data_IF_083294185830
#
_entry.id   IF_083294185830
#
_cell.length_a   1.000
_cell.length_b   1.000
_cell.length_c   1.000
_cell.angle_alpha   90.00
_cell.angle_beta   90.00
_cell.angle_gamma   90.00
#
_symmetry.space_group_name_H-M   'P 1'
#
loop_
_entity.id
_entity.type
_entity.pdbx_description
1 polymer ?
#
# COMPACT_ATOMS: atom_id res chain seq x y z
N UNK A 1 19.11 -30.78 61.85
CA UNK A 1 19.26 -29.34 60.72
C UNK A 1 20.06 -29.54 59.60
N UNK A 2 20.32 -30.41 58.76
CA UNK A 2 21.34 -31.04 57.53
C UNK A 2 19.91 -30.00 56.02
N UNK A 3 18.97 -30.95 56.58
CA UNK A 3 17.69 -31.10 55.55
C UNK A 3 16.95 -30.23 55.32
N UNK A 4 16.62 -28.84 56.41
CA UNK A 4 15.95 -28.32 56.09
C UNK A 4 16.73 -27.01 55.22
N UNK A 5 18.23 -26.67 55.36
CA UNK A 5 19.02 -25.93 54.50
C UNK A 5 19.21 -26.14 53.39
N UNK A 6 18.87 -27.52 52.78
CA UNK A 6 18.35 -27.80 51.58
C UNK A 6 17.15 -27.94 50.93
N UNK A 7 16.31 -27.33 51.64
CA UNK A 7 14.88 -27.17 50.82
C UNK A 7 14.76 -25.08 50.90
N UNK A 8 15.73 -24.90 51.50
CA UNK A 8 15.70 -23.85 51.60
C UNK A 8 16.63 -23.14 49.96
N UNK A 9 17.58 -23.48 50.21
CA UNK A 9 18.27 -22.86 48.66
C UNK A 9 17.71 -23.77 47.69
N UNK A 10 16.88 -25.07 47.00
CA UNK A 10 16.06 -25.06 46.23
C UNK A 10 14.81 -24.29 45.57
N UNK A 11 14.08 -23.77 47.12
CA UNK A 11 12.98 -22.89 46.51
C UNK A 11 13.78 -21.75 46.21
N UNK A 12 14.87 -20.78 46.70
CA UNK A 12 15.74 -19.61 46.28
C UNK A 12 15.83 -19.46 44.96
N UNK A 13 16.35 -21.13 44.83
CA UNK A 13 16.70 -21.13 43.12
C UNK A 13 15.71 -21.41 42.55
N UNK A 14 14.93 -21.81 42.36
CA UNK A 14 13.19 -21.82 41.92
C UNK A 14 12.56 -20.68 42.15
N UNK A 15 12.80 -19.69 42.79
CA UNK A 15 12.25 -18.25 42.79
C UNK A 15 13.06 -17.73 42.36
N UNK A 16 14.40 -17.48 42.46
CA UNK A 16 14.90 -16.73 41.36
C UNK A 16 15.17 -17.16 40.05
N UNK A 17 14.91 -18.48 39.66
CA UNK A 17 14.43 -18.61 38.20
C UNK A 17 13.41 -18.28 37.28
N UNK A 18 12.36 -17.72 38.10
CA UNK A 18 11.12 -17.30 37.43
C UNK A 18 11.08 -16.14 37.19
N UNK A 19 12.19 -15.10 37.34
CA UNK A 19 12.03 -13.87 37.39
C UNK A 19 12.96 -13.13 35.96
N UNK A 20 13.23 -13.57 35.51
CA UNK A 20 13.37 -12.40 33.70
C UNK A 20 12.69 -13.50 32.75
N UNK A 21 11.02 -13.84 32.91
CA UNK A 21 10.60 -14.64 31.84
C UNK A 21 10.04 -12.80 30.79
N UNK A 22 11.52 -12.51 30.31
CA UNK A 22 11.08 -11.40 29.55
C UNK A 22 10.02 -12.30 28.45
N UNK A 23 9.15 -11.69 28.29
CA UNK A 23 7.68 -11.98 26.96
C UNK A 23 8.37 -12.05 26.19
N UNK A 24 8.59 -13.62 25.60
CA UNK A 24 9.06 -13.85 24.35
C UNK A 24 8.62 -12.83 22.90
N UNK A 25 9.20 -12.64 22.17
CA UNK A 25 8.56 -11.64 20.96
C UNK A 25 8.17 -12.57 20.23
N UNK A 26 6.74 -12.08 19.83
CA UNK A 26 5.51 -12.16 19.10
C UNK A 26 6.17 -12.36 17.79
N UNK A 27 5.71 -13.53 16.87
CA UNK A 27 5.93 -14.03 15.82
C UNK A 27 4.70 -14.58 15.16
N UNK A 28 4.12 -13.39 14.09
CA UNK A 28 2.85 -13.70 13.32
C UNK A 28 3.11 -14.86 12.54
N UNK A 29 1.98 -15.65 12.87
CA UNK A 29 1.13 -17.56 12.03
C UNK A 29 0.74 -16.98 10.47
N UNK A 30 0.68 -18.09 10.15
CA UNK A 30 -0.81 -17.98 8.76
C UNK A 30 -2.17 -17.70 9.64
N UNK A 31 -2.58 -17.38 8.92
CA UNK A 31 -3.97 -17.56 9.73
C UNK A 31 -5.07 -17.95 8.78
N UNK A 32 -6.03 -19.04 9.03
CA UNK A 32 -7.26 -19.29 8.00
C UNK A 32 -7.79 -18.06 7.97
N UNK A 33 -8.88 -17.94 6.81
CA UNK A 33 -9.37 -17.28 6.35
C UNK A 33 -10.62 -17.90 5.21
N UNK A 34 -11.77 -17.45 5.58
CA UNK A 34 -12.52 -18.26 4.71
C UNK A 34 -13.39 -16.32 3.59
N UNK A 35 -13.40 -16.44 2.40
CA UNK A 35 -13.55 -15.23 1.85
C UNK A 35 -15.07 -15.49 1.05
N UNK A 36 -16.30 -14.94 1.67
CA UNK A 36 -17.52 -14.81 0.67
C UNK A 36 -17.15 -13.61 -0.72
N UNK A 37 -18.06 -14.69 -1.61
CA UNK A 37 -18.30 -13.66 -2.81
C UNK A 37 -18.93 -12.24 -2.69
N UNK A 38 -18.54 -11.49 -3.66
CA UNK A 38 -18.85 -9.85 -3.52
C UNK A 38 -20.39 -9.67 -3.24
N UNK A 39 -21.26 -9.03 -2.17
CA UNK A 39 -22.50 -8.79 -2.19
C UNK A 39 -22.60 -7.58 -3.33
N UNK A 40 -24.09 -7.38 -3.66
CA UNK A 40 -24.42 -6.18 -4.34
C UNK A 40 -25.58 -5.76 -4.15
N UNK A 41 -26.41 -5.22 -3.36
CA UNK A 41 -27.59 -5.06 -2.96
C UNK A 41 -28.40 -3.76 -3.51
N UNK A 42 -29.35 -3.65 -4.50
CA UNK A 42 -29.95 -2.91 -4.96
C UNK A 42 -28.91 -2.16 -6.15
N UNK A 43 -27.64 -2.13 -6.41
CA UNK A 43 -27.54 -1.83 -8.04
C UNK A 43 -27.26 -2.72 -9.07
N UNK A 44 -27.35 -2.37 -10.00
CA UNK A 44 -27.46 -2.94 -11.61
C UNK A 44 -26.20 -2.74 -11.81
N UNK A 45 -25.16 -3.43 -11.16
CA UNK A 45 -23.96 -3.95 -11.60
C UNK A 45 -23.46 -5.09 -13.15
N UNK A 46 -22.84 -5.42 -13.76
CA UNK A 46 -23.28 -6.18 -14.75
C UNK A 46 -22.10 -7.56 -14.03
N UNK A 47 -22.80 -8.71 -14.30
CA UNK A 47 -22.63 -9.90 -13.96
C UNK A 47 -20.60 -10.06 -14.15
N UNK A 48 -20.00 -9.80 -15.32
CA UNK A 48 -18.93 -9.63 -15.92
C UNK A 48 -18.00 -8.83 -14.54
N UNK A 49 -18.42 -7.77 -14.51
CA UNK A 49 -17.96 -6.68 -13.69
C UNK A 49 -17.93 -7.53 -11.94
N UNK A 50 -18.60 -8.41 -11.22
CA UNK A 50 -18.91 -8.82 -10.22
C UNK A 50 -17.45 -9.90 -10.54
N UNK A 51 -17.63 -10.71 -11.21
CA UNK A 51 -16.69 -11.83 -11.63
C UNK A 51 -15.27 -11.55 -11.67
N UNK A 52 -15.33 -10.53 -11.70
CA UNK A 52 -13.67 -9.77 -11.92
C UNK A 52 -13.38 -9.20 -10.73
N UNK A 53 -13.85 -8.45 -9.89
CA UNK A 53 -14.14 -7.91 -8.40
C UNK A 53 -13.67 -9.39 -7.66
N UNK A 54 -14.61 -10.07 -7.95
CA UNK A 54 -14.46 -11.21 -6.70
C UNK A 54 -12.81 -11.88 -6.90
N UNK A 55 -13.02 -12.50 -8.03
CA UNK A 55 -11.24 -12.95 -8.44
C UNK A 55 -9.73 -11.76 -8.09
N UNK A 56 -10.56 -10.59 -8.19
CA UNK A 56 -9.05 -9.58 -7.62
C UNK A 56 -9.18 -9.74 -5.66
N UNK A 57 -10.21 -9.52 -5.45
CA UNK A 57 -10.25 -9.81 -3.86
C UNK A 57 -9.67 -11.17 -3.01
N UNK A 58 -10.11 -12.32 -4.11
CA UNK A 58 -9.20 -13.20 -3.69
C UNK A 58 -7.77 -13.39 -3.69
N UNK A 59 -7.06 -12.53 -5.15
CA UNK A 59 -6.20 -12.36 -5.21
C UNK A 59 -4.79 -11.81 -4.38
N UNK A 60 -6.04 -10.32 -3.48
CA UNK A 60 -5.36 -9.69 -2.84
C UNK A 60 -5.37 -10.33 -1.17
N UNK A 61 -5.87 -11.29 -0.61
CA UNK A 61 -5.54 -12.29 0.48
C UNK A 61 -4.36 -13.33 0.15
N UNK A 62 -4.36 -13.49 -1.19
CA UNK A 62 -3.64 -14.31 -1.44
C UNK A 62 -2.13 -14.05 -1.67
N UNK A 63 -1.95 -12.91 -2.32
CA UNK A 63 -0.84 -11.89 -2.42
C UNK A 63 -0.34 -11.27 -1.36
N UNK A 64 -1.45 -11.38 -0.06
CA UNK A 64 -0.60 -10.83 1.05
C UNK A 64 -0.12 -11.92 1.74
N UNK A 65 -0.03 -13.49 1.52
CA UNK A 65 0.44 -14.42 1.83
C UNK A 65 0.31 -14.98 3.05
N UNK A 66 0.20 -14.24 4.53
CA UNK A 66 0.10 -14.39 5.45
C UNK A 66 -1.19 -15.12 5.57
N UNK A 67 -2.24 -15.25 4.77
CA UNK A 67 -3.60 -16.38 5.44
C UNK A 67 -3.72 -17.21 4.49
N UNK A 68 -4.41 -18.79 4.64
CA UNK A 68 -4.55 -19.79 4.17
C UNK A 68 -6.40 -19.46 3.52
N UNK A 69 -6.34 -19.91 2.46
CA UNK A 69 -7.72 -19.16 2.24
C UNK A 69 -8.60 -19.99 1.74
N UNK A 70 -10.07 -20.21 2.41
CA UNK A 70 -11.30 -21.13 2.39
C UNK A 70 -12.07 -19.85 0.91
N UNK A 71 -12.44 -20.14 -0.26
CA UNK A 71 -13.13 -19.46 -1.13
C UNK A 71 -14.53 -20.00 -0.74
N UNK A 72 -15.53 -18.95 -0.28
CA UNK A 72 -16.81 -19.52 -0.42
C UNK A 72 -17.80 -18.96 -1.80
N UNK A 73 -18.25 -20.33 -2.43
CA UNK A 73 -19.19 -19.49 -3.48
C UNK A 73 -20.70 -18.47 -3.24
N UNK A 74 -20.88 -18.25 -1.73
CA UNK A 74 -22.07 -17.68 -1.67
C UNK A 74 -21.89 -16.14 -1.51
N UNK A 75 -22.72 -15.58 -1.53
CA UNK A 75 -22.55 -13.87 -1.82
C UNK A 75 -23.71 -13.44 -1.02
N UNK A 76 -23.42 -12.42 0.37
CA UNK A 76 -23.61 -12.12 1.68
C UNK A 76 -24.22 -10.31 0.71
N UNK A 77 -25.79 -10.12 1.76
CA UNK A 77 -26.15 -8.56 2.16
C UNK A 77 -25.18 -8.02 2.62
N UNK A 78 -25.34 -6.46 2.86
CA UNK A 78 -24.94 -5.50 3.73
C UNK A 78 -25.94 -5.81 4.74
N UNK A 79 -27.18 -6.14 4.85
CA UNK A 79 -27.78 -6.38 6.18
C UNK A 79 -27.43 -7.46 6.72
N UNK A 80 -27.19 -8.99 5.33
CA UNK A 80 -26.99 -10.13 6.06
C UNK A 80 -25.88 -10.32 7.05
N UNK A 81 -24.92 -9.57 7.34
CA UNK A 81 -23.61 -9.25 7.89
C UNK A 81 -24.01 -9.71 9.39
N UNK A 82 -25.10 -8.64 9.87
CA UNK A 82 -25.28 -8.96 11.40
C UNK A 82 -26.12 -10.37 11.72
N UNK A 83 -27.24 -10.50 10.66
CA UNK A 83 -27.69 -11.83 11.37
C UNK A 83 -26.67 -12.80 11.02
N UNK A 84 -25.79 -13.01 10.40
CA UNK A 84 -24.77 -13.99 10.39
C UNK A 84 -24.14 -14.00 11.38
N UNK A 85 -23.51 -12.76 12.01
CA UNK A 85 -22.97 -12.72 13.40
C UNK A 85 -24.03 -13.39 14.15
N UNK A 86 -24.99 -13.03 14.39
CA UNK A 86 -26.12 -13.42 15.60
C UNK A 86 -26.48 -14.86 15.61
N UNK A 87 -26.70 -15.84 14.20
CA UNK A 87 -26.37 -16.77 14.00
C UNK A 87 -25.22 -17.76 14.35
N UNK A 88 -23.84 -17.31 13.90
CA UNK A 88 -22.49 -17.54 14.49
C UNK A 88 -22.33 -18.09 16.20
N UNK A 89 -23.32 -16.62 16.79
CA UNK A 89 -23.08 -16.31 18.40
C UNK A 89 -23.98 -17.45 19.24
N UNK A 90 -25.12 -17.55 18.53
CA UNK A 90 -26.11 -18.58 19.06
C UNK A 90 -25.44 -19.98 18.35
N UNK A 91 -24.23 -20.57 17.27
CA UNK A 91 -24.50 -21.66 17.48
C UNK A 91 -23.22 -22.20 18.67
N UNK A 92 -22.56 -21.03 19.26
CA UNK A 92 -21.57 -21.12 20.51
C UNK A 92 -22.06 -21.94 21.50
N UNK A 93 -23.82 -21.09 21.87
CA UNK A 93 -24.12 -21.70 22.96
C UNK A 93 -24.95 -23.60 22.75
N UNK A 94 -24.25 -23.94 23.46
CA UNK A 94 -24.19 -25.51 23.95
C UNK A 94 -25.67 -26.26 22.97
N UNK A 95 -26.85 -25.82 23.10
CA UNK A 95 -27.95 -26.68 22.38
C UNK A 95 -28.66 -26.33 20.78
N UNK A 96 -27.60 -25.52 20.37
CA UNK A 96 -28.25 -25.00 18.89
C UNK A 96 -27.80 -26.38 17.53
N UNK A 97 -29.36 -26.66 16.99
CA UNK A 97 -29.37 -27.81 16.28
C UNK A 97 -29.04 -27.11 14.50
N UNK A 98 -27.97 -27.48 14.09
CA UNK A 98 -27.73 -26.64 12.85
C UNK A 98 -28.72 -27.22 11.64
N UNK A 99 -29.85 -26.43 11.41
CA UNK A 99 -30.96 -26.93 10.28
C UNK A 99 -30.29 -27.83 9.01
N UNK A 100 -30.48 -28.53 7.79
CA UNK A 100 -30.12 -28.77 6.83
C UNK A 100 -29.25 -27.70 5.92
N UNK A 101 -30.34 -26.33 5.58
CA UNK A 101 -29.83 -25.54 5.05
C UNK A 101 -30.38 -23.91 5.85
N UNK A 102 -29.40 -23.23 5.98
CA UNK A 102 -29.95 -21.96 6.77
C UNK A 102 -29.37 -20.82 5.63
N UNK A 103 -30.98 -19.81 5.64
CA UNK A 103 -31.05 -18.79 4.67
C UNK A 103 -30.46 -17.54 5.26
N UNK A 104 -29.68 -16.66 4.76
CA UNK A 104 -29.02 -15.32 4.95
C UNK A 104 -29.59 -14.74 3.16
N UNK A 105 -30.53 -13.71 3.90
CA UNK A 105 -30.74 -13.54 2.75
C UNK A 105 -31.64 -14.02 1.28
N UNK A 106 -30.67 -13.76 0.08
CA UNK A 106 -30.73 -14.62 -0.81
C UNK A 106 -29.27 -16.29 -0.95
N UNK A 107 -28.71 -15.78 0.26
CA UNK A 107 -27.59 -17.12 0.28
C UNK A 107 -28.32 -18.69 1.31
N UNK A 108 -28.08 -19.22 0.65
CA UNK A 108 -28.18 -20.30 1.92
C UNK A 108 -26.81 -21.55 1.96
N UNK A 109 -27.05 -21.65 3.31
CA UNK A 109 -25.54 -22.02 3.73
C UNK A 109 -25.70 -23.60 4.22
N UNK A 110 -25.07 -24.55 3.58
CA UNK A 110 -25.37 -25.91 4.05
C UNK A 110 -24.82 -26.08 5.19
N UNK A 111 -25.24 -27.58 6.26
CA UNK A 111 -23.76 -27.90 7.28
C UNK A 111 -22.42 -27.77 6.89
N UNK A 112 -22.29 -28.49 5.60
CA UNK A 112 -20.98 -28.38 5.24
C UNK A 112 -20.05 -27.22 5.12
N UNK A 113 -20.85 -25.85 4.50
CA UNK A 113 -20.25 -24.71 4.29
C UNK A 113 -20.34 -24.34 5.87
N UNK A 114 -21.03 -24.93 6.63
CA UNK A 114 -20.84 -23.86 8.09
C UNK A 114 -19.86 -24.60 9.07
N UNK A 115 -19.48 -25.87 8.98
CA UNK A 115 -18.52 -26.80 9.32
C UNK A 115 -16.93 -25.99 8.59
N UNK A 116 -16.86 -25.69 7.63
CA UNK A 116 -15.70 -24.51 6.41
C UNK A 116 -15.61 -23.27 7.21
N UNK A 117 -16.69 -22.44 7.78
CA UNK A 117 -16.64 -21.49 8.66
C UNK A 117 -16.49 -21.72 9.65
N UNK A 118 -16.34 -22.58 10.84
CA UNK A 118 -16.44 -22.67 12.05
C UNK A 118 -14.87 -23.39 12.06
N UNK A 119 -14.24 -23.95 11.05
CA UNK A 119 -12.92 -23.92 10.70
C UNK A 119 -11.83 -23.29 10.65
N UNK A 120 -12.30 -21.92 10.07
CA UNK A 120 -11.93 -20.57 9.70
C UNK A 120 -11.03 -19.77 11.05
N UNK A 121 -10.68 -19.04 10.78
CA UNK A 121 -10.38 -18.05 12.19
C UNK A 121 -10.81 -16.30 12.36
N UNK A 122 -11.12 -16.28 10.60
CA UNK A 122 -10.85 -14.82 10.09
C UNK A 122 -12.45 -15.46 8.71
N UNK A 123 -13.63 -14.20 9.18
CA UNK A 123 -14.04 -14.51 8.21
C UNK A 123 -14.19 -12.92 7.04
N UNK A 124 -14.04 -12.71 5.82
CA UNK A 124 -14.16 -11.85 4.82
C UNK A 124 -15.20 -11.93 4.37
N UNK A 125 -16.08 -10.72 4.41
CA UNK A 125 -17.53 -10.21 3.55
C UNK A 125 -17.40 -9.34 3.17
N UNK A 126 -17.62 -9.13 1.46
CA UNK A 126 -16.98 -7.82 1.03
C UNK A 126 -18.72 -8.02 0.16
N UNK A 127 -19.04 -6.21 0.07
CA UNK A 127 -20.04 -5.94 -0.35
C UNK A 127 -19.75 -4.51 -0.99
N UNK A 128 -20.18 -4.60 -2.35
CA UNK A 128 -20.59 -2.96 -2.77
C UNK A 128 -21.17 -2.44 -1.98
N UNK A 129 -21.03 -1.02 -1.65
CA UNK A 129 -22.10 -0.15 -1.00
C UNK A 129 -22.24 1.01 -1.75
N UNK A 130 -21.74 1.69 -2.90
CA UNK A 130 -21.97 2.36 -3.75
C UNK A 130 -21.94 2.08 -5.92
N UNK A 131 -21.94 1.75 -6.69
CA UNK A 131 -21.78 2.08 -7.58
C UNK A 131 -22.28 2.98 -8.75
N UNK A 132 -21.69 4.10 -9.05
CA UNK A 132 -22.34 5.16 -9.74
C UNK A 132 -21.00 4.98 -11.45
N UNK A 133 -22.05 4.66 -12.15
CA UNK A 133 -20.95 5.05 -13.78
C UNK A 133 -22.34 5.68 -14.35
N UNK A 134 -21.32 6.96 -15.04
CA UNK A 134 -22.47 7.68 -15.65
C UNK A 134 -21.53 8.90 -16.81
N UNK A 135 -22.42 9.13 -17.64
CA UNK A 135 -21.95 9.93 -18.51
C UNK A 135 -21.53 11.24 -18.19
N UNK A 136 -20.32 12.37 -17.71
CA UNK A 136 -20.30 13.09 -17.25
C UNK A 136 -19.79 14.09 -18.44
N UNK A 137 -20.50 15.42 -17.89
CA UNK A 137 -20.61 16.93 -18.95
C UNK A 137 -20.62 16.80 -20.58
N UNK A 138 -21.46 15.43 -20.68
CA UNK A 138 -21.29 14.73 -22.29
C UNK A 138 -19.82 14.61 -22.73
N UNK A 139 -18.54 14.56 -22.03
CA UNK A 139 -17.54 14.22 -23.01
C UNK A 139 -16.67 12.81 -21.98
N UNK A 140 -17.09 12.33 -21.34
CA UNK A 140 -16.14 11.10 -20.48
C UNK A 140 -17.11 10.15 -19.55
N UNK A 141 -17.06 8.82 -19.66
CA UNK A 141 -18.07 7.82 -18.70
C UNK A 141 -17.15 8.24 -17.47
N UNK A 142 -17.75 7.93 -16.09
CA UNK A 142 -16.99 8.19 -14.91
C UNK A 142 -17.71 7.30 -13.84
N UNK A 143 -16.66 6.14 -13.38
CA UNK A 143 -17.48 5.22 -12.93
C UNK A 143 -16.39 5.09 -11.21
N UNK A 144 -17.73 5.20 -10.49
CA UNK A 144 -17.07 5.73 -8.78
C UNK A 144 -17.53 4.02 -7.91
N UNK A 145 -16.75 3.36 -7.65
CA UNK A 145 -17.03 1.98 -7.26
C UNK A 145 -16.45 2.03 -5.40
N UNK A 146 -17.46 1.81 -4.36
CA UNK A 146 -17.01 1.57 -3.32
C UNK A 146 -17.22 0.40 -2.76
N UNK A 147 -17.19 -0.49 -2.34
CA UNK A 147 -16.81 -1.62 -1.92
C UNK A 147 -15.80 -1.27 -0.37
N UNK A 148 -16.93 -2.35 0.80
CA UNK A 148 -16.97 -2.52 1.86
C UNK A 148 -16.20 -4.15 2.46
N UNK A 149 -15.02 -4.32 2.97
CA UNK A 149 -14.96 -6.09 3.29
C UNK A 149 -14.85 -5.69 4.84
N UNK A 150 -15.69 -6.77 5.49
CA UNK A 150 -16.09 -6.36 6.95
C UNK A 150 -15.26 -8.27 7.27
N UNK A 151 -14.26 -7.58 8.73
CA UNK A 151 -13.52 -8.70 8.88
C UNK A 151 -14.52 -9.48 10.49
N UNK A 152 -14.54 -10.43 10.72
CA UNK A 152 -15.10 -11.25 11.61
C UNK A 152 -14.62 -12.21 12.11
N UNK A 153 -14.00 -12.01 13.49
CA UNK A 153 -13.37 -13.06 14.21
C UNK A 153 -14.65 -14.10 14.63
N UNK A 154 -14.22 -15.62 14.42
CA UNK A 154 -15.07 -16.68 14.26
C UNK A 154 -14.93 -17.11 15.87
N UNK A 155 -13.85 -16.67 16.83
CA UNK A 155 -14.03 -17.54 17.74
C UNK A 155 -14.44 -16.37 18.48
N UNK A 156 -15.02 -15.29 18.53
CA UNK A 156 -15.75 -14.48 19.01
C UNK A 156 -16.73 -13.63 18.83
N UNK A 157 -16.88 -14.08 17.31
CA UNK A 157 -18.28 -13.73 16.85
C UNK A 157 -18.07 -12.17 16.93
N UNK A 158 -17.13 -11.15 16.79
CA UNK A 158 -17.04 -10.09 16.69
C UNK A 158 -16.55 -9.61 15.71
N UNK A 159 -16.79 -8.59 15.10
CA UNK A 159 -16.32 -7.69 13.79
C UNK A 159 -14.52 -7.23 14.18
N UNK A 160 -13.77 -7.03 14.00
CA UNK A 160 -12.19 -7.01 14.11
C UNK A 160 -11.56 -6.04 13.48
N UNK A 161 -12.44 -5.59 12.51
CA UNK A 161 -12.51 -4.22 11.66
C UNK A 161 -13.07 -4.60 9.88
N UNK A 162 -12.88 -3.18 8.91
CA UNK A 162 -14.03 -3.08 8.03
C UNK A 162 -12.58 -2.53 7.03
N UNK A 163 -12.16 -2.84 5.73
CA UNK A 163 -11.80 -2.55 4.79
C UNK A 163 -12.81 -2.00 3.88
N UNK A 164 -12.32 0.14 3.79
CA UNK A 164 -13.06 0.70 2.85
C UNK A 164 -12.19 0.69 1.20
N UNK A 165 -12.71 0.31 0.01
CA UNK A 165 -12.15 0.60 -0.97
C UNK A 165 -13.29 1.54 -1.55
N UNK A 166 -12.36 3.04 -2.50
CA UNK A 166 -13.46 3.83 -3.07
C UNK A 166 -12.58 4.13 -4.08
N UNK A 167 -13.20 3.58 -5.30
CA UNK A 167 -12.27 3.63 -6.76
C UNK A 167 -12.67 4.13 -7.39
N UNK A 168 -12.47 5.12 -8.40
CA UNK A 168 -13.03 5.82 -9.98
C UNK A 168 -11.74 5.29 -10.91
N UNK A 169 -12.61 5.41 -12.16
CA UNK A 169 -12.45 4.91 -13.37
C UNK A 169 -13.17 6.09 -14.34
N UNK A 170 -11.97 6.48 -15.43
CA UNK A 170 -12.62 7.71 -16.25
C UNK A 170 -12.39 7.51 -17.65
N UNK A 171 -13.16 7.31 -18.53
CA UNK A 171 -13.19 7.12 -20.08
C UNK A 171 -13.49 7.89 -20.85
N UNK A 172 -13.56 8.48 -21.85
CA UNK A 172 -13.76 9.07 -22.92
C UNK A 172 -14.54 8.22 -24.40
N UNK A 173 -14.20 7.06 -24.41
CA UNK A 173 -14.75 6.25 -25.33
C UNK A 173 -15.57 5.37 -25.08
N UNK A 174 -15.41 4.50 -23.85
CA UNK A 174 -16.40 3.65 -23.46
C UNK A 174 -16.75 3.66 -21.77
N UNK A 175 -18.41 3.33 -21.32
CA UNK A 175 -18.05 2.89 -19.90
C UNK A 175 -18.11 1.41 -19.77
N UNK A 176 -17.62 0.77 -20.47
CA UNK A 176 -16.95 -0.54 -20.37
C UNK A 176 -15.42 0.12 -19.70
N UNK A 177 -15.05 0.66 -20.74
CA UNK A 177 -12.63 1.26 -20.14
C UNK A 177 -13.05 1.72 -18.10
N UNK A 178 -14.36 2.63 -18.23
CA UNK A 178 -13.93 3.59 -16.95
C UNK A 178 -14.75 2.45 -16.08
N UNK A 179 -15.26 1.67 -16.00
CA UNK A 179 -15.91 0.53 -15.04
C UNK A 179 -14.39 -0.49 -14.62
N UNK A 180 -13.64 -0.58 -15.86
CA UNK A 180 -12.70 -1.72 -15.99
C UNK A 180 -11.28 -0.89 -15.13
N UNK A 181 -11.43 0.23 -15.34
CA UNK A 181 -9.82 1.13 -14.62
C UNK A 181 -10.52 1.43 -12.95
N UNK A 182 -11.59 1.68 -13.08
CA UNK A 182 -12.29 1.57 -11.46
C UNK A 182 -11.69 0.54 -10.78
N UNK A 183 -12.07 -0.86 -11.26
CA UNK A 183 -11.64 -1.92 -10.94
C UNK A 183 -10.34 -2.41 -10.53
N UNK A 184 -9.49 -1.66 -11.68
CA UNK A 184 -8.17 -2.07 -11.50
C UNK A 184 -7.18 -1.44 -10.35
N UNK A 185 -8.22 -0.60 -9.78
CA UNK A 185 -8.06 0.16 -8.57
C UNK A 185 -8.04 -0.70 -7.13
N UNK A 186 -8.66 -1.27 -7.09
CA UNK A 186 -9.59 -2.32 -5.67
C UNK A 186 -7.99 -3.25 -5.47
N UNK A 187 -7.14 -3.71 -6.19
CA UNK A 187 -6.05 -4.83 -5.59
C UNK A 187 -4.84 -3.59 -4.22
N UNK A 188 -5.12 -2.82 -5.10
CA UNK A 188 -3.70 -2.03 -4.23
C UNK A 188 -4.11 -1.40 -2.80
N UNK A 189 -5.50 -0.84 -3.39
CA UNK A 189 -6.37 -0.01 -1.50
C UNK A 189 -6.60 -1.10 -0.63
N UNK A 190 -7.49 -2.26 -1.52
CA UNK A 190 -7.89 -3.22 -0.52
C UNK A 190 -6.79 -3.93 0.31
N UNK A 191 -5.42 -4.18 -0.34
CA UNK A 191 -4.07 -4.41 0.05
C UNK A 191 -3.56 -3.71 1.21
N UNK A 192 -3.78 -2.70 1.13
CA UNK A 192 -3.54 -1.39 2.36
C UNK A 192 -4.28 -1.45 2.80
N UNK A 193 -5.68 -1.26 3.00
CA UNK A 193 -6.48 -1.18 4.20
C UNK A 193 -6.82 -2.68 5.00
N UNK A 194 -6.48 -4.01 4.35
CA UNK A 194 -6.46 -5.30 5.28
C UNK A 194 -5.24 -4.66 6.16
N UNK A 195 -3.89 -4.38 5.95
CA UNK A 195 -2.48 -4.52 6.51
C UNK A 195 -3.11 -3.24 7.22
N UNK A 196 -3.70 -2.13 7.29
CA UNK A 196 -4.35 -1.68 8.55
C UNK A 196 -4.93 -2.37 9.54
N UNK A 197 -5.49 -3.27 9.70
CA UNK A 197 -5.89 -4.10 10.60
C UNK A 197 -4.90 -4.75 11.28
N UNK A 198 -4.78 -4.19 13.12
CA UNK A 198 -3.53 -4.48 13.76
C UNK A 198 -3.79 -6.40 14.19
N UNK A 199 -4.86 -6.73 13.75
CA UNK A 199 -4.70 -8.22 14.02
C UNK A 199 -4.05 -9.08 12.85
N UNK A 200 -3.88 -8.15 11.61
CA UNK A 200 -3.37 -8.67 10.51
C UNK A 200 -1.83 -8.07 10.16
N UNK A 201 -1.63 -7.13 11.07
CA UNK A 201 -0.28 -6.70 10.79
C UNK A 201 0.97 -7.77 11.05
N UNK A 202 1.76 -7.99 10.26
CA UNK A 202 3.29 -8.77 10.55
C UNK A 202 3.92 -8.06 11.58
N UNK A 203 3.95 -9.09 12.55
CA UNK A 203 4.67 -8.68 13.95
C UNK A 203 5.82 -9.93 13.65
N UNK A 204 7.24 -9.30 14.01
CA UNK A 204 8.25 -10.14 13.93
C UNK A 204 9.18 -9.71 14.67
N UNK A 205 10.84 -10.62 14.66
CA UNK A 205 11.61 -10.22 15.47
C UNK A 205 12.83 -10.55 14.61
N UNK A 206 14.01 -9.48 15.27
CA UNK A 206 15.08 -9.72 14.68
C UNK A 206 15.85 -10.78 15.48
N UNK A 207 16.58 -11.50 14.13
CA UNK A 207 17.28 -12.79 13.83
C UNK A 207 18.90 -12.68 13.93
N UNK A 208 19.33 -11.59 13.75
CA UNK A 208 21.00 -11.14 13.71
C UNK A 208 20.97 -9.21 13.44
N UNK A 209 21.42 -9.01 13.74
CA UNK A 209 22.31 -7.85 13.15
C UNK A 209 23.78 -7.41 13.07
N UNK A 210 24.30 -6.81 12.04
CA UNK A 210 25.45 -6.52 11.66
C UNK A 210 25.85 -5.68 10.74
N UNK A 211 26.82 -4.95 10.20
CA UNK A 211 27.72 -4.07 8.88
C UNK A 211 26.50 -4.49 7.73
N UNK A 212 25.85 -5.77 7.37
CA UNK A 212 25.24 -5.24 6.26
C UNK A 212 23.26 -5.11 6.20
N UNK A 213 23.39 -5.04 7.47
CA UNK A 213 21.75 -4.86 7.74
C UNK A 213 21.50 -5.78 8.85
N UNK A 214 20.03 -5.90 8.72
CA UNK A 214 19.24 -6.70 9.85
C UNK A 214 18.40 -7.81 9.50
N UNK A 215 19.06 -9.26 10.05
CA UNK A 215 17.71 -10.83 9.27
C UNK A 215 16.88 -10.21 10.48
N UNK A 216 15.64 -10.99 9.54
CA UNK A 216 14.09 -10.66 10.37
C UNK A 216 13.92 -12.36 10.38
N UNK A 217 12.78 -12.61 11.42
CA UNK A 217 12.37 -14.07 11.39
C UNK A 217 10.81 -13.75 10.27
N UNK A 218 10.44 -13.53 9.73
CA UNK A 218 9.17 -13.60 8.32
C UNK A 218 10.13 -13.64 6.65
N UNK A 219 9.60 -13.89 5.79
CA UNK A 219 9.55 -13.70 4.66
C UNK A 219 8.20 -13.71 3.58
N UNK A 220 8.84 -13.94 2.30
CA UNK A 220 7.87 -14.19 1.38
C UNK A 220 6.39 -14.80 1.77
N UNK A 221 6.59 -15.93 2.36
CA UNK A 221 5.51 -17.10 3.02
C UNK A 221 5.06 -15.92 4.10
N UNK A 222 4.76 -14.98 4.29
CA UNK A 222 4.16 -13.88 4.96
C UNK A 222 3.91 -12.69 3.94
N UNK A 223 4.32 -12.63 2.96
CA UNK A 223 4.07 -12.03 1.92
C UNK A 223 4.41 -10.38 2.36
N UNK A 224 5.78 -10.31 2.81
CA UNK A 224 7.19 -9.41 2.99
C UNK A 224 7.80 -9.39 1.66
N UNK A 225 7.63 -8.49 1.44
CA UNK A 225 7.91 -7.58 -0.06
C UNK A 225 9.51 -6.21 0.13
N UNK A 226 10.03 -6.62 -0.93
CA UNK A 226 11.35 -6.05 -0.68
C UNK A 226 10.48 -4.17 -0.42
N UNK A 227 11.27 -3.03 -0.04
CA UNK A 227 10.62 -2.04 0.25
C UNK A 227 9.83 -1.57 1.51
N UNK A 228 9.35 -2.89 1.21
CA UNK A 228 8.13 -3.13 2.77
C UNK A 228 8.79 -2.50 4.25
N UNK A 229 8.12 -1.55 5.15
CA UNK A 229 8.63 -1.11 6.43
C UNK A 229 7.96 -1.81 7.71
N UNK A 230 9.49 -1.70 8.47
CA UNK A 230 8.57 -2.36 10.08
C UNK A 230 9.35 -0.77 11.02
N UNK A 231 8.46 -0.92 12.16
CA UNK A 231 8.49 0.17 13.45
C UNK A 231 9.57 -0.66 13.95
N UNK A 232 10.65 -0.53 14.99
CA UNK A 232 11.37 -0.96 15.75
C UNK A 232 10.38 -0.93 17.45
N UNK A 233 10.01 -1.57 17.77
CA UNK A 233 9.69 -1.76 19.03
C UNK A 233 10.34 -1.61 20.25
N UNK A 234 10.33 -0.66 21.64
CA UNK A 234 10.67 -0.85 22.82
C UNK A 234 9.38 -0.96 23.62
N UNK A 235 9.11 -2.78 24.10
CA UNK A 235 8.41 -2.78 25.29
C UNK A 235 8.70 -2.39 26.42
N UNK A 236 8.08 -2.09 27.55
CA UNK A 236 8.52 -1.66 29.09
C UNK A 236 6.96 -2.05 29.59
N UNK A 237 7.47 -2.88 31.28
CA UNK A 237 6.96 -3.52 31.57
C UNK A 237 6.69 -2.90 33.05
N UNK A 238 5.63 -2.24 33.15
CA UNK A 238 5.74 -1.51 34.47
C UNK A 238 4.08 -2.07 35.50
N UNK A 239 4.61 -3.05 36.14
CA UNK A 239 3.32 -3.71 37.04
C UNK A 239 2.39 -4.59 36.31
N UNK A 240 3.04 -5.16 35.43
CA UNK A 240 2.06 -5.73 34.57
C UNK A 240 1.04 -4.71 33.48
N UNK A 241 1.23 -3.65 33.35
CA UNK A 241 1.21 -2.88 32.03
C UNK A 241 2.47 -2.74 31.35
N UNK A 242 1.77 -3.03 29.89
CA UNK A 242 2.60 -3.29 28.87
C UNK A 242 2.68 -1.91 28.16
N UNK A 243 3.80 -0.72 28.34
CA UNK A 243 3.93 0.34 27.04
C UNK A 243 4.73 0.18 25.70
N UNK A 244 4.18 0.15 25.05
CA UNK A 244 5.09 0.14 23.83
C UNK A 244 4.88 1.31 22.78
N UNK A 245 6.46 1.31 22.34
CA UNK A 245 6.82 2.66 21.55
C UNK A 245 7.36 2.06 20.44
N UNK A 246 7.20 3.42 19.62
CA UNK A 246 7.99 2.92 18.34
C UNK A 246 9.53 3.39 18.17
N UNK A 247 9.98 3.40 18.11
CA UNK A 247 11.56 3.68 18.42
C UNK A 247 12.70 4.04 17.53
N UNK A 248 12.45 3.39 16.26
CA UNK A 248 13.25 3.36 14.81
C UNK A 248 12.29 2.65 13.70
N UNK A 249 13.00 2.61 12.64
CA UNK A 249 12.54 2.39 11.08
C UNK A 249 13.56 1.61 10.53
N UNK A 250 13.03 0.42 9.95
CA UNK A 250 13.64 -0.80 9.24
C UNK A 250 13.29 -0.83 7.91
N UNK A 251 13.96 -0.66 6.73
CA UNK A 251 13.45 -1.06 5.01
C UNK A 251 14.22 -2.52 4.62
N UNK A 252 12.89 -3.12 3.91
CA UNK A 252 13.04 -4.77 3.75
C UNK A 252 14.02 -4.23 2.22
N UNK A 253 15.17 -4.57 2.29
CA UNK A 253 15.93 -4.96 1.25
C UNK A 253 16.03 -5.71 0.25
N UNK A 254 15.98 -7.13 1.32
CA UNK A 254 16.02 -8.51 0.21
C UNK A 254 15.37 -9.56 1.23
N UNK A 255 14.31 -10.66 0.59
CA UNK A 255 13.43 -11.22 1.12
C UNK A 255 13.83 -12.70 0.56
N UNK A 256 14.12 -13.45 1.70
CA UNK A 256 14.04 -14.62 1.32
C UNK A 256 12.56 -15.48 1.70
N UNK A 257 12.02 -16.87 1.84
CA UNK A 257 10.96 -17.65 1.84
C UNK A 257 10.75 -17.63 3.64
N UNK A 258 11.35 -17.59 4.40
CA UNK A 258 11.04 -17.58 5.72
C UNK A 258 11.75 -16.79 6.77
N UNK A 259 12.57 -15.81 6.02
CA UNK A 259 13.44 -14.54 6.53
C UNK A 259 13.86 -13.69 5.35
N UNK A 260 14.52 -12.28 6.22
CA UNK A 260 13.84 -11.24 5.26
C UNK A 260 15.13 -10.44 5.87
N UNK A 261 15.77 -9.53 5.02
CA UNK A 261 16.95 -8.95 5.71
C UNK A 261 16.31 -7.16 5.16
N UNK A 262 16.57 -6.16 5.80
CA UNK A 262 16.28 -5.10 6.13
C UNK A 262 17.95 -3.99 6.39
N UNK A 263 17.57 -3.06 5.92
CA UNK A 263 18.72 -1.69 6.65
C UNK A 263 18.00 -0.85 7.28
N UNK A 264 18.79 -0.45 8.71
CA UNK A 264 18.15 0.47 9.46
C UNK A 264 18.24 1.53 9.05
N UNK A 265 17.26 2.10 8.86
CA UNK A 265 17.17 3.86 8.81
C UNK A 265 17.41 4.53 9.66
N UNK A 266 17.03 4.18 11.12
CA UNK A 266 17.29 4.96 12.23
C UNK A 266 16.82 4.09 13.33
N UNK A 267 17.37 3.75 14.28
CA UNK A 267 16.96 3.07 15.94
C UNK A 267 17.79 4.13 16.94
N UNK A 268 16.10 4.14 17.94
CA UNK A 268 16.83 4.93 19.47
C UNK A 268 17.18 3.56 20.49
N UNK A 269 17.29 2.61 19.59
CA UNK A 269 18.00 1.28 20.89
C UNK A 269 18.91 0.69 19.79
N UNK A 270 19.59 -0.08 20.64
CA UNK A 270 20.45 -1.70 19.71
C UNK A 270 19.60 -2.23 19.44
N UNK A 271 20.25 -2.76 17.92
CA UNK A 271 18.83 -3.67 17.44
C UNK A 271 19.61 -4.89 17.56
N UNK A 272 19.16 -5.68 18.28
CA UNK A 272 19.75 -6.84 19.14
C UNK A 272 18.86 -7.76 18.48
N UNK A 273 19.18 -9.21 18.65
CA UNK A 273 18.46 -10.26 18.60
C UNK A 273 17.57 -10.30 19.64
N UNK A 274 15.71 -10.49 19.24
CA UNK A 274 14.56 -10.65 19.49
C UNK A 274 13.96 -9.57 20.07
N UNK A 275 14.77 -8.46 19.52
CA UNK A 275 14.10 -7.14 19.30
C UNK A 275 12.45 -7.30 18.21
N UNK A 276 12.06 -6.94 18.93
CA UNK A 276 10.37 -6.94 18.69
C UNK A 276 10.24 -5.93 17.11
N UNK A 277 9.81 -6.02 16.18
CA UNK A 277 9.26 -5.81 14.86
C UNK A 277 7.98 -5.91 14.60
N UNK A 278 7.79 -4.15 13.86
CA UNK A 278 5.85 -4.40 13.46
C UNK A 278 6.04 -3.74 12.34
N UNK A 279 5.15 -4.52 11.60
CA UNK A 279 4.79 -4.17 10.15
C UNK A 279 4.09 -2.58 10.16
N UNK A 280 4.50 -1.54 9.30
CA UNK A 280 4.03 -0.36 8.59
C UNK A 280 3.22 -0.32 7.74
N UNK A 281 2.31 -0.43 7.53
CA UNK A 281 1.51 -0.67 6.58
C UNK A 281 1.15 0.64 5.33
N UNK A 282 1.71 0.78 4.54
CA UNK A 282 2.29 1.61 3.10
C UNK A 282 1.43 1.41 2.43
N UNK A 283 0.78 1.82 1.13
CA UNK A 283 -0.05 2.19 0.20
C UNK A 283 1.66 1.71 -0.86
N UNK A 284 2.47 1.78 -0.43
CA UNK A 284 3.85 1.44 -1.42
C UNK A 284 4.02 2.04 -2.38
N UNK A 285 3.72 3.68 -2.40
CA UNK A 285 3.55 4.59 -3.09
C UNK A 285 4.21 6.16 -2.42
N UNK A 286 5.46 6.38 -2.48
CA UNK A 286 6.19 7.86 -2.06
C UNK A 286 5.40 8.93 -3.15
N UNK A 287 4.96 9.68 -2.27
CA UNK A 287 4.51 10.84 -3.34
C UNK A 287 5.44 12.69 -2.90
N UNK A 288 6.24 12.87 -3.95
CA UNK A 288 6.81 13.76 -3.68
C UNK A 288 5.90 15.40 -4.08
N UNK A 289 6.20 16.84 -3.70
CA UNK A 289 5.96 17.60 -3.84
C UNK A 289 7.40 18.11 -4.35
N UNK A 290 7.41 19.35 -5.48
CA UNK A 290 9.11 19.90 -5.67
C UNK A 290 8.84 21.34 -6.60
N UNK A 291 9.99 22.52 -5.64
CA UNK A 291 10.10 23.60 -7.02
C UNK A 291 10.81 23.59 -7.17
N UNK A 292 11.46 23.57 -8.49
CA UNK A 292 12.90 24.14 -8.79
C UNK A 292 13.00 25.01 -9.84
N UNK A 293 14.95 26.01 -10.14
CA UNK A 293 14.95 26.66 -10.66
C UNK A 293 14.99 26.09 -11.63
N UNK A 294 14.91 26.64 -13.51
CA UNK A 294 15.05 26.07 -14.38
C UNK A 294 15.71 26.99 -15.47
N UNK A 295 16.97 26.90 -15.57
CA UNK A 295 17.81 27.26 -16.44
C UNK A 295 18.29 26.71 -18.00
N UNK A 296 17.51 27.76 -19.22
CA UNK A 296 17.48 26.88 -20.46
C UNK A 296 19.09 26.47 -20.68
N UNK A 297 19.12 25.76 -21.77
CA UNK A 297 20.59 25.56 -22.46
C UNK A 297 20.63 26.54 -23.17
N UNK A 298 19.72 26.99 -24.21
CA UNK A 298 19.80 28.32 -24.91
C UNK A 298 19.69 29.09 -23.70
N UNK A 299 20.77 30.20 -23.53
CA UNK A 299 20.66 31.51 -22.76
C UNK A 299 19.62 32.89 -22.95
N UNK A 300 19.36 32.45 -24.21
CA UNK A 300 18.30 33.17 -24.82
C UNK A 300 17.14 33.51 -24.35
N UNK A 301 16.57 32.30 -23.83
CA UNK A 301 15.36 31.66 -23.32
C UNK A 301 14.92 32.09 -21.52
N UNK A 302 16.31 31.93 -20.95
CA UNK A 302 16.27 33.27 -19.54
C UNK A 302 16.27 31.54 -18.65
N UNK A 303 15.55 31.93 -17.65
CA UNK A 303 15.76 31.02 -16.46
C UNK A 303 13.89 31.20 -16.09
N UNK A 304 13.66 29.83 -16.09
CA UNK A 304 12.26 29.88 -15.40
C UNK A 304 11.94 28.99 -13.61
N UNK A 305 10.84 28.61 -13.46
CA UNK A 305 10.62 27.96 -12.44
C UNK A 305 9.63 26.70 -12.54
N UNK A 306 9.88 25.52 -11.94
CA UNK A 306 9.20 24.23 -12.32
C UNK A 306 8.28 23.84 -11.23
N UNK A 307 7.04 23.50 -11.27
CA UNK A 307 6.31 23.02 -9.68
C UNK A 307 6.28 21.57 -10.24
N UNK A 308 6.17 20.81 -9.41
CA UNK A 308 6.44 19.07 -9.95
C UNK A 308 5.69 18.21 -8.90
N UNK A 309 5.14 17.13 -9.17
CA UNK A 309 5.19 16.37 -8.42
C UNK A 309 5.11 14.97 -9.01
N UNK A 310 5.68 14.05 -7.90
CA UNK A 310 6.19 12.50 -8.41
C UNK A 310 5.41 11.40 -6.95
N UNK A 311 5.49 10.71 -7.94
CA UNK A 311 5.02 9.39 -7.32
C UNK A 311 5.69 8.22 -7.46
N UNK A 312 6.30 7.40 -6.31
CA UNK A 312 7.71 6.74 -6.66
C UNK A 312 6.77 4.86 -5.98
N UNK A 313 6.99 4.38 -6.91
CA UNK A 313 6.68 3.16 -6.62
C UNK A 313 8.01 2.08 -5.49
N UNK A 314 7.32 2.02 -4.28
CA UNK A 314 8.46 1.67 -3.40
C UNK A 314 7.98 0.09 -2.79
N UNK A 315 7.03 -0.43 -2.65
CA UNK A 315 6.42 -1.99 -2.32
C UNK A 315 6.91 -2.72 -3.63
N UNK A 316 7.64 -3.79 -3.42
CA UNK A 316 8.00 -4.68 -4.17
C UNK A 316 9.77 -4.37 -4.79
N UNK A 317 9.83 -3.07 -4.31
CA UNK A 317 11.41 -2.13 -4.53
C UNK A 317 12.49 -2.02 -3.97
N UNK A 318 13.47 -1.56 -4.33
CA UNK A 318 14.47 -1.42 -2.70
C UNK A 318 15.41 -0.45 -3.74
N UNK A 319 16.40 -0.73 -4.24
CA UNK A 319 17.41 0.40 -4.94
C UNK A 319 16.69 0.88 -5.92
N UNK A 320 16.19 0.28 -7.13
CA UNK A 320 15.57 0.55 -8.19
C UNK A 320 14.55 0.69 -8.07
N UNK A 321 13.72 1.78 -8.27
CA UNK A 321 12.03 2.25 -8.16
C UNK A 321 11.75 2.80 -9.53
N UNK A 322 10.47 1.99 -10.09
CA UNK A 322 9.64 2.88 -10.92
C UNK A 322 9.25 4.51 -10.05
N UNK A 323 9.54 5.76 -11.31
CA UNK A 323 8.32 6.84 -10.51
C UNK A 323 7.74 7.03 -11.86
N UNK A 324 6.46 8.24 -12.10
CA UNK A 324 6.47 8.54 -13.06
C UNK A 324 6.16 10.49 -12.11
N UNK A 325 6.55 11.30 -12.60
CA UNK A 325 6.45 12.80 -12.53
C UNK A 325 5.75 13.51 -13.68
N UNK A 326 5.24 14.38 -12.78
CA UNK A 326 4.30 15.37 -13.38
C UNK A 326 4.95 16.69 -13.08
N UNK A 327 5.43 17.78 -14.30
CA UNK A 327 5.64 19.03 -14.09
C UNK A 327 5.47 19.92 -14.73
N UNK A 328 5.29 21.43 -14.53
CA UNK A 328 4.87 22.09 -15.09
C UNK A 328 6.17 23.59 -15.04
N UNK A 329 6.67 24.38 -16.09
CA UNK A 329 7.29 25.11 -16.42
C UNK A 329 6.29 26.47 -16.24
N UNK A 330 6.41 27.07 -15.16
CA UNK A 330 6.07 28.74 -15.14
C UNK A 330 6.93 29.53 -16.10
N UNK A 331 6.76 29.03 -17.65
CA UNK A 331 7.35 29.59 -18.84
C UNK A 331 5.96 30.56 -19.62
N UNK A 332 5.69 31.41 -19.59
CA UNK A 332 4.35 32.40 -20.23
C UNK A 332 4.83 32.45 -21.75
N UNK A 333 6.52 32.15 -21.87
CA UNK A 333 6.58 32.21 -24.10
C UNK A 333 6.50 31.04 -24.12
N UNK A 334 6.45 29.72 -23.67
CA UNK A 334 6.25 28.88 -23.97
C UNK A 334 4.68 27.87 -23.55
N UNK A 335 3.72 28.46 -23.05
CA UNK A 335 2.45 28.50 -22.94
C UNK A 335 2.69 27.60 -21.67
N UNK A 336 3.37 27.47 -20.67
CA UNK A 336 3.45 26.61 -19.72
C UNK A 336 3.63 25.08 -19.88
N UNK A 337 4.57 24.88 -20.08
CA UNK A 337 4.74 23.62 -20.62
C UNK A 337 4.33 22.54 -19.51
N UNK A 338 3.53 21.36 -19.70
CA UNK A 338 3.53 20.48 -18.81
C UNK A 338 4.25 19.09 -19.46
N UNK A 339 4.75 18.46 -18.55
CA UNK A 339 5.68 17.43 -19.03
C UNK A 339 5.17 16.52 -18.07
N UNK A 340 5.22 15.14 -18.58
CA UNK A 340 5.01 14.13 -17.48
C UNK A 340 6.10 13.26 -17.57
N UNK A 341 6.53 12.32 -16.77
CA UNK A 341 7.79 11.90 -16.83
C UNK A 341 7.72 10.36 -16.75
N UNK A 342 8.35 9.51 -16.87
CA UNK A 342 8.48 8.18 -16.29
C UNK A 342 9.59 6.85 -16.72
N UNK A 343 9.92 6.89 -15.29
CA UNK A 343 11.25 5.92 -15.75
C UNK A 343 11.52 5.44 -14.41
N UNK A 344 13.22 5.22 -14.13
CA UNK A 344 13.60 4.66 -12.68
C UNK A 344 14.08 5.44 -12.13
N UNK A 345 14.23 5.22 -10.51
CA UNK A 345 15.19 5.81 -9.53
C UNK A 345 16.35 4.81 -9.33
N UNK A 346 17.37 4.97 -8.72
CA UNK A 346 18.55 4.03 -8.24
C UNK A 346 18.86 5.05 -7.09
N UNK A 347 18.59 4.77 -5.85
CA UNK A 347 18.67 4.79 -4.26
C UNK A 347 19.83 4.10 -3.54
N UNK A 348 20.57 4.65 -2.62
CA UNK A 348 21.55 4.01 -1.68
C UNK A 348 21.23 4.99 -0.61
N UNK A 349 21.04 4.25 0.50
CA UNK A 349 20.18 4.50 1.96
C UNK A 349 21.76 4.06 2.60
N UNK A 350 22.06 5.26 3.70
CA UNK A 350 23.10 5.86 4.43
C UNK A 350 21.95 6.05 6.08
N UNK A 351 21.33 5.20 6.97
CA UNK A 351 20.71 5.38 7.12
C UNK A 351 19.27 6.65 6.84
N UNK A 352 19.34 7.41 7.86
CA UNK A 352 18.45 8.75 7.62
C UNK A 352 18.64 9.63 6.09
N UNK A 353 19.86 9.17 5.74
CA UNK A 353 20.11 10.09 4.49
C UNK A 353 20.22 9.06 3.06
N UNK A 354 19.39 9.58 2.18
CA UNK A 354 19.12 8.67 1.09
C UNK A 354 20.10 9.44 -0.13
N UNK A 355 20.65 8.84 -0.99
CA UNK A 355 21.47 9.53 -2.35
C UNK A 355 20.77 8.82 -3.35
N UNK A 356 20.85 9.02 -4.55
CA UNK A 356 20.34 8.19 -5.60
C UNK A 356 19.86 9.48 -6.88
N UNK A 357 19.94 8.83 -8.23
CA UNK A 357 19.84 9.12 -9.27
C UNK A 357 18.09 8.88 -10.00
N UNK A 358 18.05 9.53 -11.46
CA UNK A 358 16.63 9.65 -12.15
C UNK A 358 17.23 9.59 -13.42
N UNK A 359 16.48 8.38 -14.22
CA UNK A 359 16.52 8.67 -15.11
C UNK A 359 14.89 8.47 -16.50
N UNK A 360 14.43 8.83 -16.88
CA UNK A 360 13.25 9.18 -17.81
C UNK A 360 12.81 9.25 -18.77
N UNK A 361 11.85 8.59 -19.84
CA UNK A 361 11.64 9.55 -20.82
C UNK A 361 10.48 10.78 -20.76
N UNK A 362 10.18 11.22 -21.55
CA UNK A 362 9.61 12.17 -20.76
C UNK A 362 8.43 12.91 -21.97
N UNK A 363 6.80 13.17 -22.05
CA UNK A 363 6.77 13.26 -22.69
C UNK A 363 5.89 14.87 -22.59
N UNK A 364 5.52 15.65 -23.29
CA UNK A 364 5.60 17.08 -22.84
C UNK A 364 4.24 17.23 -23.90
N UNK A 365 3.34 18.17 -23.47
CA UNK A 365 2.12 19.35 -23.79
C UNK A 365 2.40 20.68 -23.28
N UNK A 366 1.19 21.31 -23.97
CA UNK A 366 0.82 23.09 -23.31
C UNK A 366 0.31 22.86 -22.91
N UNK A 367 -0.43 24.05 -21.66
CA UNK A 367 -1.76 24.55 -21.39
C UNK A 367 -3.19 24.44 -22.20
N UNK A 368 -2.59 25.00 -23.52
CA UNK A 368 -3.31 25.52 -24.62
C UNK A 368 -3.75 24.41 -25.20
N UNK A 369 -3.18 23.73 -25.47
CA UNK A 369 -3.29 22.09 -26.41
C UNK A 369 -3.81 21.08 -25.61
N UNK A 370 -3.51 21.61 -24.03
CA UNK A 370 -4.88 20.43 -23.21
C UNK A 370 -5.70 21.01 -23.08
N UNK A 371 -6.64 22.57 -22.93
CA UNK A 371 -7.25 22.80 -23.26
C UNK A 371 -8.29 22.33 -24.16
N UNK A 372 -8.05 22.15 -25.24
CA UNK A 372 -8.33 22.22 -26.90
C UNK A 372 -8.36 20.31 -26.74
N UNK A 373 -7.61 19.44 -26.34
CA UNK A 373 -7.78 18.15 -25.69
C UNK A 373 -9.00 17.83 -25.28
N UNK A 374 -8.90 18.47 -24.63
CA UNK A 374 -10.21 18.64 -23.02
C UNK A 374 -11.43 19.03 -23.75
N UNK A 375 -11.54 19.32 -24.86
CA UNK A 375 -12.69 20.11 -25.48
C UNK A 375 -13.03 19.28 -26.93
N UNK A 376 -11.90 18.86 -27.68
CA UNK A 376 -12.08 18.39 -28.88
C UNK A 376 -11.85 17.14 -29.07
N UNK A 377 -11.23 16.61 -28.34
CA UNK A 377 -10.83 14.73 -28.03
C UNK A 377 -11.88 13.86 -27.67
N UNK A 378 -12.52 12.91 -28.78
CA UNK A 378 -13.39 12.32 -28.37
C UNK A 378 -12.78 10.38 -27.88
N UNK A 379 -10.96 10.61 -27.55
CA UNK A 379 -10.68 9.27 -27.43
C UNK A 379 -9.63 9.52 -25.93
N UNK A 380 -8.84 8.70 -25.94
CA UNK A 380 -8.12 8.75 -24.34
C UNK A 380 -6.94 9.50 -24.78
N UNK A 381 -6.49 8.97 -26.07
CA UNK A 381 -5.06 9.27 -26.13
C UNK A 381 -4.50 10.99 -26.13
N UNK A 382 -3.37 10.66 -25.14
CA UNK A 382 -2.99 11.99 -25.09
C UNK A 382 -2.16 12.89 -26.36
N UNK A 383 -2.28 14.48 -26.18
CA UNK A 383 -2.07 15.27 -27.40
C UNK A 383 -0.65 15.32 -26.97
N UNK A 384 0.61 15.15 -27.11
CA UNK A 384 1.71 15.41 -26.78
C UNK A 384 2.05 16.37 -28.03
N UNK A 385 2.95 17.33 -27.73
CA UNK A 385 3.65 18.08 -28.85
C UNK A 385 5.17 18.30 -28.36
N UNK A 386 5.80 17.31 -27.69
CA UNK A 386 6.92 17.01 -26.96
C UNK A 386 7.44 15.51 -26.76
N UNK A 387 8.55 15.40 -27.24
CA UNK A 387 8.93 13.99 -26.41
C UNK A 387 10.31 13.78 -25.99
N UNK A 388 10.95 13.38 -24.78
CA UNK A 388 12.12 14.25 -24.31
C UNK A 388 12.93 12.82 -23.70
N UNK A 389 14.13 13.31 -22.64
CA UNK A 389 14.57 12.59 -21.51
C UNK A 389 14.71 13.71 -20.45
N UNK A 390 14.71 12.77 -19.34
CA UNK A 390 14.79 13.85 -18.04
C UNK A 390 15.88 12.71 -16.99
N UNK A 391 16.62 13.75 -16.83
CA UNK A 391 17.91 12.45 -15.95
C UNK A 391 18.40 13.04 -14.53
N UNK A 392 18.34 12.91 -13.60
CA UNK A 392 18.83 13.79 -12.47
C UNK A 392 19.58 13.08 -11.27
N UNK A 393 19.90 13.84 -10.34
CA UNK A 393 20.76 13.50 -9.03
C UNK A 393 19.92 13.94 -7.80
N UNK A 394 19.81 13.06 -6.70
CA UNK A 394 19.11 13.93 -5.19
C UNK A 394 20.00 13.61 -4.29
N UNK A 395 19.77 14.44 -2.88
CA UNK A 395 19.98 13.47 -1.79
C UNK A 395 18.70 14.00 -0.87
N UNK A 396 18.20 13.27 0.12
CA UNK A 396 17.14 13.42 0.66
C UNK A 396 17.27 12.59 2.33
N UNK A 397 16.95 13.52 3.07
CA UNK A 397 16.93 13.02 4.45
C UNK A 397 14.95 12.65 5.09
N UNK A 398 15.29 11.68 5.78
CA UNK A 398 14.34 11.30 6.37
C UNK A 398 14.18 11.93 7.72
N UNK A 399 13.31 12.77 7.85
CA UNK A 399 12.75 13.76 8.82
C UNK A 399 12.21 13.01 10.06
N UNK A 400 11.41 12.27 9.43
CA UNK A 400 10.32 11.70 10.71
C UNK A 400 10.07 10.30 9.80
N UNK A 401 9.18 9.38 10.50
CA UNK A 401 9.12 7.88 10.08
C UNK A 401 8.07 8.09 8.45
N UNK A 402 7.26 9.59 8.25
CA UNK A 402 6.40 9.33 7.19
C UNK A 402 6.63 11.02 5.97
N UNK A 403 7.84 11.79 6.25
CA UNK A 403 8.36 12.84 5.70
C UNK A 403 9.79 12.66 5.27
N UNK A 404 9.98 12.68 4.05
CA UNK A 404 11.42 12.94 3.02
C UNK A 404 11.51 14.52 3.11
N UNK A 405 12.75 15.22 3.16
CA UNK A 405 12.99 16.25 2.51
C UNK A 405 14.23 16.39 1.60
N UNK A 406 13.88 16.53 0.34
CA UNK A 406 15.31 16.79 -0.37
C UNK A 406 15.68 17.91 -1.37
N UNK A 407 16.50 17.62 -1.73
CA UNK A 407 17.29 18.49 -2.42
C UNK A 407 18.21 17.83 -3.75
N UNK A 408 17.14 18.23 -5.58
CA UNK A 408 17.59 17.47 -6.80
C UNK A 408 18.16 18.46 -7.61
N UNK A 409 19.41 17.74 -7.71
CA UNK A 409 19.72 18.36 -9.84
C UNK A 409 19.32 17.59 -11.04
N UNK A 410 18.46 18.11 -11.57
CA UNK A 410 18.52 17.38 -12.65
C UNK A 410 18.31 17.91 -14.50
N UNK A 411 18.34 17.51 -15.44
CA UNK A 411 18.48 18.41 -16.74
C UNK A 411 17.83 17.31 -17.52
N UNK A 412 16.69 18.35 -18.23
CA UNK A 412 15.70 17.71 -19.25
C UNK A 412 15.90 18.50 -20.67
N UNK A 413 16.08 17.49 -21.64
CA UNK A 413 15.60 17.77 -23.06
C UNK A 413 14.40 17.41 -23.76
N UNK A 414 13.81 18.62 -24.57
CA UNK A 414 12.22 17.70 -24.96
C UNK A 414 12.88 18.25 -26.49
N UNK A 415 12.46 17.17 -27.26
CA UNK A 415 11.91 17.75 -28.60
C UNK A 415 11.12 18.00 -29.47
N UNK A 416 10.51 19.14 -30.04
CA UNK A 416 9.14 19.77 -30.42
C UNK A 416 8.87 18.88 -31.89
N UNK A 417 7.98 18.06 -32.08
CA UNK A 417 7.05 17.62 -33.13
C UNK A 417 6.81 18.68 -33.86
N UNK A 418 6.02 19.83 -33.54
CA UNK A 418 6.17 21.08 -34.53
C UNK A 418 7.14 21.93 -34.55
N UNK A 419 8.26 21.47 -34.13
CA UNK A 419 9.39 22.76 -33.93
C UNK A 419 9.51 23.48 -35.07
N UNK A 420 9.33 23.51 -36.38
CA UNK A 420 9.13 24.42 -37.01
C UNK A 420 8.22 25.60 -37.39
N UNK A 421 7.37 25.36 -36.41
CA UNK A 421 6.13 26.37 -35.77
C UNK A 421 6.64 27.37 -35.00
N UNK A 422 7.93 27.10 -33.95
CA UNK A 422 8.82 27.69 -33.36
C UNK A 422 7.85 28.22 -32.25
N UNK A 423 8.32 29.10 -31.36
CA UNK A 423 7.19 29.62 -29.77
C UNK A 423 7.46 28.45 -28.94
N UNK A 424 6.04 28.12 -28.25
CA UNK A 424 5.33 27.26 -27.71
C UNK A 424 5.34 25.46 -27.97
N UNK A 425 6.11 25.10 -29.59
CA UNK A 425 5.90 23.75 -30.07
C UNK A 425 7.34 23.87 -30.87
N UNK A 426 8.51 24.40 -30.11
CA UNK A 426 10.32 24.37 -30.05
C UNK A 426 10.20 23.39 -29.13
N UNK A 427 11.76 22.87 -29.54
CA UNK A 427 12.40 22.00 -28.37
C UNK A 427 13.23 22.89 -27.71
N UNK A 428 13.11 22.09 -26.21
CA UNK A 428 13.76 23.17 -25.16
C UNK A 428 14.15 21.94 -24.45
N UNK A 429 15.38 22.55 -23.48
CA UNK A 429 15.83 22.02 -22.58
C UNK A 429 16.58 22.67 -21.26
N UNK A 430 17.29 22.01 -20.59
CA UNK A 430 17.73 23.12 -19.65
C UNK A 430 18.15 22.29 -17.77
N UNK A 431 18.64 23.10 -17.27
CA UNK A 431 19.17 22.48 -16.09
C UNK A 431 18.18 23.08 -14.76
N UNK A 432 17.72 21.83 -14.32
CA UNK A 432 16.89 22.22 -12.87
C UNK A 432 17.82 22.08 -11.53
N UNK A 433 17.38 22.72 -10.96
CA UNK A 433 17.99 23.00 -9.11
C UNK A 433 17.02 23.11 -8.04
N UNK A 434 16.67 21.85 -7.21
CA UNK A 434 15.60 22.98 -6.19
C UNK A 434 15.30 21.77 -5.20
N UNK A 435 14.24 22.28 -4.06
CA UNK A 435 14.04 21.41 -3.28
C UNK A 435 12.53 20.71 -3.32
N UNK A 436 12.14 19.77 -2.35
CA UNK A 436 10.77 19.15 -2.10
C UNK A 436 10.49 18.30 -0.79
N UNK A 437 9.47 17.85 -0.64
CA UNK A 437 9.21 17.14 0.51
C UNK A 437 8.93 15.71 -0.28
N UNK A 438 9.00 14.63 0.21
CA UNK A 438 8.41 13.22 0.33
C UNK A 438 7.65 12.82 1.30
N UNK A 439 6.08 12.71 0.76
CA UNK A 439 5.07 11.49 2.05
C UNK A 439 5.29 10.42 1.52
N UNK A 440 5.50 9.57 2.43
CA UNK A 440 5.31 7.91 2.55
C UNK A 440 4.03 7.52 2.70
N UNK A 441 3.26 7.21 1.42
CA UNK A 441 2.20 6.60 1.97
C UNK A 441 1.80 5.37 1.88
#
# INVERSE_FOLDING_TARGET
MKRISRVTITAILIVFGSALAFAQPQVSEKKEIAIFSLGFYGWDIPQETLGTIDVDIQRVFLDLGRFTIFGMEKRFSSGDVDQFITVLKKMKESTFVLPEKYQFGEAFLTEADFNKLVGAFIIAVPVVTSYNSQYVDGKEWRTDIKTNVSFIDVADGTMIGIANVETQGTSRETQYKSIQDAIAGIPMQLQYEIRKVPQFQNVTRVLASGSGGVDIQLGSNMGIKKGDEYAIIESDDLEGFVDEREVGLILIKEVGTTRSKGTILYSGIPVAKDVQLREIPRLGVDMAVYAHSYSYFDESMGSSLVLGARAEATRGFYNVRPFAAFQVLLDSDMVFPLNVIVGGQYSVFMRRLEAGGRLGVAGGTNVIVRILQDEFSGNDDEWFTHYGISGGAYLSYLMSRDLKVFAEVQADYMLGILDSLGGAFGSYGGYQIGIGATFKL
#
